data_IF_043848552208
#
_entry.id   IF_043848552208
#
_cell.length_a   1.000
_cell.length_b   1.000
_cell.length_c   1.000
_cell.angle_alpha   90.00
_cell.angle_beta   90.00
_cell.angle_gamma   90.00
#
_symmetry.space_group_name_H-M   'P 1'
#
loop_
_entity.id
_entity.type
_entity.pdbx_description
1 polymer ?
#
# COMPACT_ATOMS: atom_id res chain seq x y z
N UNK A 1 -6.80 17.61 -8.84
CA UNK A 1 -6.79 15.88 -9.10
C UNK A 1 -5.78 15.83 -7.91
N UNK A 2 -6.08 14.76 -6.79
CA UNK A 2 -4.93 14.09 -6.26
C UNK A 2 -4.70 12.72 -6.48
N UNK A 3 -3.67 12.00 -6.51
CA UNK A 3 -3.20 10.79 -6.67
C UNK A 3 -1.77 10.31 -5.79
N UNK A 4 -2.01 9.35 -4.79
CA UNK A 4 -1.12 8.68 -4.09
C UNK A 4 -1.00 7.33 -4.20
N UNK A 5 0.04 6.72 -4.60
CA UNK A 5 0.48 5.52 -4.36
C UNK A 5 0.60 4.94 -3.47
N UNK A 6 0.51 4.24 -2.58
CA UNK A 6 0.97 3.59 -1.05
C UNK A 6 0.86 2.44 -0.82
N UNK A 7 1.13 1.76 0.38
CA UNK A 7 1.02 1.07 0.80
C UNK A 7 -0.08 0.55 1.39
N UNK A 8 -0.38 -0.77 1.52
CA UNK A 8 -1.97 -0.99 1.93
C UNK A 8 -1.94 -2.16 2.87
N UNK A 9 -2.32 -2.61 4.26
CA UNK A 9 -2.49 -3.45 4.70
C UNK A 9 -3.62 -4.60 4.16
N UNK A 10 -3.07 -6.08 4.62
CA UNK A 10 -4.04 -6.92 3.93
C UNK A 10 -5.17 -6.96 5.09
N UNK A 11 -6.13 -7.15 4.42
CA UNK A 11 -7.55 -7.18 5.44
C UNK A 11 -8.05 -8.52 6.67
N UNK A 12 -6.88 -9.29 6.42
CA UNK A 12 -6.88 -10.86 7.17
C UNK A 12 -5.28 -11.02 6.40
N UNK A 13 -5.05 -11.81 8.20
CA UNK A 13 -3.57 -12.64 8.08
C UNK A 13 -3.26 -13.59 6.89
N UNK A 14 -4.17 -13.74 6.52
CA UNK A 14 -4.00 -14.45 5.12
C UNK A 14 -3.38 -13.82 4.10
N UNK A 15 -4.39 -12.44 3.80
CA UNK A 15 -4.04 -11.57 2.75
C UNK A 15 -2.91 -11.19 3.33
N UNK A 16 -2.44 -10.33 4.25
CA UNK A 16 -1.03 -9.57 4.74
C UNK A 16 0.10 -10.53 4.50
N UNK A 17 -0.39 -11.91 4.67
CA UNK A 17 0.52 -13.01 4.11
C UNK A 17 0.96 -13.03 3.14
N UNK A 18 0.34 -13.33 2.03
CA UNK A 18 -0.03 -13.32 0.45
C UNK A 18 0.62 -12.03 0.04
N UNK A 19 0.53 -10.99 0.58
CA UNK A 19 0.95 -9.20 0.34
C UNK A 19 2.66 -9.46 0.02
N UNK A 20 3.39 -10.08 1.63
CA UNK A 20 4.38 -10.33 1.66
C UNK A 20 5.19 -11.65 1.01
N UNK A 21 4.80 -12.31 0.78
CA UNK A 21 5.18 -13.59 -0.09
C UNK A 21 5.15 -13.14 -1.22
N UNK A 22 4.63 -12.62 -1.68
CA UNK A 22 4.42 -12.26 -3.26
C UNK A 22 5.66 -10.97 -3.68
N UNK A 23 5.81 -10.16 -2.55
CA UNK A 23 6.74 -9.11 -2.54
C UNK A 23 7.97 -9.90 -1.88
N UNK A 24 8.72 -10.81 -1.25
CA UNK A 24 9.46 -11.57 -0.88
C UNK A 24 9.91 -12.67 -2.05
N UNK A 25 9.06 -12.84 -3.12
CA UNK A 25 9.57 -13.86 -4.42
C UNK A 25 9.78 -13.03 -5.49
N UNK A 26 9.66 -12.03 -5.31
CA UNK A 26 9.55 -10.92 -6.74
C UNK A 26 11.08 -10.06 -5.90
N UNK A 27 11.43 -9.48 -5.12
CA UNK A 27 12.71 -9.18 -4.62
C UNK A 27 13.76 -10.20 -5.40
N UNK A 28 13.51 -11.74 -4.48
CA UNK A 28 14.51 -12.67 -4.61
C UNK A 28 14.30 -12.96 -6.35
N UNK A 29 13.23 -12.90 -7.48
CA UNK A 29 13.97 -13.14 -8.75
C UNK A 29 14.76 -11.91 -9.52
N UNK A 30 14.43 -10.76 -9.18
CA UNK A 30 15.13 -9.64 -9.33
C UNK A 30 16.70 -9.32 -8.52
N UNK A 31 16.85 -10.66 -8.20
CA UNK A 31 18.45 -10.83 -7.97
C UNK A 31 19.03 -9.70 -6.64
N UNK A 32 17.74 -9.55 -5.63
CA UNK A 32 18.18 -8.80 -4.38
C UNK A 32 18.85 -9.98 -3.42
N UNK A 33 20.04 -9.02 -3.16
CA UNK A 33 20.76 -10.21 -1.65
C UNK A 33 20.24 -10.18 -0.55
N UNK A 34 20.14 -11.13 -0.35
CA UNK A 34 19.75 -11.97 1.10
C UNK A 34 19.97 -10.51 2.25
N UNK A 35 20.80 -9.85 2.24
CA UNK A 35 21.36 -8.98 3.54
C UNK A 35 20.31 -7.53 3.36
N UNK A 36 20.02 -7.42 1.98
CA UNK A 36 19.09 -6.34 1.61
C UNK A 36 17.66 -6.29 1.69
N UNK A 37 17.29 -8.17 1.50
CA UNK A 37 16.14 -8.50 1.86
C UNK A 37 15.84 -8.40 3.62
N UNK A 38 16.81 -8.80 4.34
CA UNK A 38 16.29 -8.55 5.21
C UNK A 38 16.31 -7.28 6.06
N UNK A 39 17.34 -6.08 5.44
CA UNK A 39 17.05 -5.05 6.20
C UNK A 39 15.90 -4.49 5.74
N UNK A 40 15.86 -4.99 4.48
CA UNK A 40 13.90 -4.22 4.01
C UNK A 40 13.18 -4.81 4.37
N UNK A 41 12.74 -6.10 5.05
CA UNK A 41 12.02 -6.84 6.51
C UNK A 41 12.12 -5.64 7.40
N UNK A 42 12.87 -5.47 7.90
CA UNK A 42 13.19 -5.43 9.47
C UNK A 42 12.55 -3.69 9.19
N UNK A 43 13.41 -3.08 8.53
CA UNK A 43 13.13 -1.49 8.28
C UNK A 43 10.99 -1.04 8.29
N UNK A 44 11.03 -2.19 7.65
CA UNK A 44 8.93 -2.46 7.30
C UNK A 44 8.28 -2.32 8.27
N UNK A 45 9.35 -3.60 9.07
CA UNK A 45 8.39 -3.59 10.51
C UNK A 45 8.55 -3.19 11.39
N UNK A 46 9.39 -2.09 11.11
CA UNK A 46 9.98 -0.95 12.60
C UNK A 46 9.26 0.13 12.08
N UNK A 47 8.70 0.65 10.68
CA UNK A 47 8.61 2.20 10.83
C UNK A 47 7.32 2.16 9.95
N UNK A 48 6.63 1.00 8.61
CA UNK A 48 5.77 0.99 8.02
C UNK A 48 4.43 1.03 9.11
N UNK A 49 3.31 1.92 8.48
CA UNK A 49 1.70 2.02 9.48
C UNK A 49 1.35 1.59 8.55
N UNK A 50 0.88 0.40 7.63
CA UNK A 50 -0.03 -0.19 6.44
C UNK A 50 -1.52 0.32 7.08
N UNK A 51 -2.15 1.56 6.47
CA UNK A 51 -3.83 1.07 6.80
C UNK A 51 -4.47 0.20 5.58
N UNK A 52 -5.35 0.55 6.07
CA UNK A 52 -6.28 -0.81 5.10
C UNK A 52 -6.79 -0.12 4.05
N UNK A 53 -7.09 -0.01 2.58
CA UNK A 53 -8.03 0.27 1.42
C UNK A 53 -8.88 1.46 1.82
N UNK A 54 -9.87 0.74 2.55
CA UNK A 54 -11.01 1.28 2.76
C UNK A 54 -10.87 2.65 3.92
N UNK A 55 -10.08 2.55 4.95
CA UNK A 55 -9.43 3.74 5.81
C UNK A 55 -9.19 4.51 4.95
N UNK A 56 -7.97 4.03 3.66
CA UNK A 56 -7.27 5.44 3.04
C UNK A 56 -8.12 5.93 2.25
N UNK A 57 -9.44 5.40 1.88
CA UNK A 57 -10.77 5.88 0.83
C UNK A 57 -10.86 7.01 1.57
N UNK A 58 -11.66 6.49 2.70
CA UNK A 58 -12.16 7.02 4.00
C UNK A 58 -11.85 8.19 4.34
N UNK A 59 -10.36 8.30 4.11
CA UNK A 59 -9.92 9.71 4.88
C UNK A 59 -9.77 10.39 4.04
N UNK A 60 -9.76 10.09 2.52
CA UNK A 60 -9.63 11.40 1.41
C UNK A 60 -11.15 11.36 0.96
N UNK A 61 -12.27 10.81 0.99
CA UNK A 61 -13.60 11.35 1.30
C UNK A 61 -13.85 12.31 2.58
N UNK A 62 -13.33 12.40 3.78
CA UNK A 62 -13.15 12.86 5.35
C UNK A 62 -12.61 14.26 4.97
N UNK A 63 -11.35 14.48 3.91
CA UNK A 63 -10.69 15.55 3.49
C UNK A 63 -11.37 16.61 2.66
N UNK A 64 -12.60 15.89 2.20
CA UNK A 64 -13.35 16.70 1.39
C UNK A 64 -13.11 16.16 -0.21
N UNK A 65 -12.17 15.13 -0.45
CA UNK A 65 -12.28 14.64 -1.67
C UNK A 65 -13.35 14.42 -2.19
N UNK A 66 -13.81 14.05 -3.61
CA UNK A 66 -15.05 13.89 -4.37
C UNK A 66 -13.98 12.63 -5.43
N UNK A 67 -15.18 12.38 -6.12
CA UNK A 67 -14.91 11.07 -6.50
C UNK A 67 -13.60 9.90 -6.00
N UNK A 68 -13.52 9.56 -5.00
CA UNK A 68 -12.43 8.71 -4.14
C UNK A 68 -12.49 8.07 -4.20
N UNK A 69 -11.65 6.34 -5.33
CA UNK A 69 -11.48 5.48 -5.56
C UNK A 69 -9.65 4.70 -5.17
N UNK A 70 -9.55 3.70 -4.99
CA UNK A 70 -8.59 2.83 -4.81
C UNK A 70 -8.45 2.28 -6.42
N UNK A 71 -7.82 3.03 -7.50
CA UNK A 71 -8.12 2.80 -8.58
C UNK A 71 -7.27 1.58 -9.49
N UNK A 72 -6.29 0.95 -8.40
CA UNK A 72 -5.22 0.44 -9.19
C UNK A 72 -4.97 -0.35 -7.88
N UNK A 73 -5.07 -1.94 -7.96
CA UNK A 73 -4.11 -2.47 -6.65
C UNK A 73 -3.90 -3.75 -7.22
N UNK A 74 -2.29 -3.92 -6.50
CA UNK A 74 -1.53 -5.14 -6.91
C UNK A 74 -0.54 -5.63 -4.97
N UNK A 75 -1.92 -6.35 -4.76
CA UNK A 75 -1.05 -6.77 -3.67
C UNK A 75 -0.76 -5.77 -2.47
N UNK A 76 -0.14 -5.60 -1.84
CA UNK A 76 -0.14 -4.33 -0.85
C UNK A 76 0.63 -3.06 -1.70
N UNK A 77 0.46 -2.91 -2.97
CA UNK A 77 0.00 -1.84 -3.31
C UNK A 77 -0.65 -1.40 -3.66
N UNK A 78 -1.28 0.23 -3.50
CA UNK A 78 -2.74 0.54 -4.00
C UNK A 78 -2.33 2.08 -4.78
N UNK A 79 -3.24 2.25 -5.71
CA UNK A 79 -3.36 3.37 -6.08
C UNK A 79 -4.35 4.19 -5.98
N UNK A 80 -4.86 5.44 -5.01
CA UNK A 80 -5.78 6.14 -4.43
C UNK A 80 -5.56 7.65 -4.81
N UNK A 81 -7.06 7.74 -5.47
CA UNK A 81 -7.24 9.10 -6.35
C UNK A 81 -8.25 9.60 -5.83
N UNK A 82 -8.22 10.85 -6.06
CA UNK A 82 -9.53 11.78 -5.49
C UNK A 82 -9.65 12.99 -6.20
N UNK A 83 -10.79 13.71 -6.20
CA UNK A 83 -10.84 15.11 -6.67
C UNK A 83 -10.95 16.36 -5.63
N UNK A 84 -10.51 17.16 -5.48
CA UNK A 84 -10.61 18.29 -4.70
C UNK A 84 -10.87 19.45 -5.64
N UNK A 85 -12.21 20.15 -5.62
CA UNK A 85 -13.27 21.55 -6.18
C UNK A 85 -12.03 22.54 -5.42
N UNK A 86 -11.12 23.51 -6.29
CA UNK A 86 -11.09 24.65 -6.14
C UNK A 86 -12.06 25.38 -5.41
N UNK A 87 -11.89 25.73 -3.76
CA UNK A 87 -13.12 26.42 -3.59
C UNK A 87 -12.93 28.18 -4.07
#
# INVERSE_FOLDING_TARGET
MFINIDQIKGETDFLQKLYWDNWLEKVRKNGAREEQIQASIQRRKEYDKDALVFEQVQWLKEAGFLNVDCIYRSFFMGLFFGVKQPG
#
